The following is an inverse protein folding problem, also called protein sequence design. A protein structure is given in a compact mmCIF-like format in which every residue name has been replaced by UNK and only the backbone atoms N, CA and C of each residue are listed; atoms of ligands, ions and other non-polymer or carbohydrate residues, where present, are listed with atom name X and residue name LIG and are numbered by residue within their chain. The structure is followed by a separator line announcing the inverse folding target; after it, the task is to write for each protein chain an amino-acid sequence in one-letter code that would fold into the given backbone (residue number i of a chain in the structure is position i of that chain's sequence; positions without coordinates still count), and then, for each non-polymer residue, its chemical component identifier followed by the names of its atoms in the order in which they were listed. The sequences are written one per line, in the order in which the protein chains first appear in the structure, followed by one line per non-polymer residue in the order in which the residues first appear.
data_IF_897878308888
#
_entry.id   IF_897878308888
#
_cell.length_a   1.000
_cell.length_b   1.000
_cell.length_c   1.000
_cell.angle_alpha   90.00
_cell.angle_beta   90.00
_cell.angle_gamma   90.00
#
_symmetry.space_group_name_H-M   'P 1'
#
loop_
_entity.id
_entity.type
_entity.pdbx_description
1 polymer ?
#
# COMPACT_ATOMS: atom_id res chain seq x y z
N UNK A 1 48.91 -1.67 14.52
CA UNK A 1 47.73 -2.68 14.66
C UNK A 1 46.72 -2.57 14.86
N UNK A 2 45.50 -2.44 14.33
CA UNK A 2 45.47 -2.96 13.19
C UNK A 2 43.51 -2.98 12.93
N UNK A 3 43.17 -2.37 12.01
CA UNK A 3 42.05 -1.92 11.21
C UNK A 3 41.04 -3.10 11.13
N UNK A 4 40.18 -3.51 11.38
CA UNK A 4 38.99 -4.50 11.26
C UNK A 4 37.79 -4.33 11.29
N UNK A 5 37.37 -3.79 9.92
CA UNK A 5 36.30 -3.77 8.91
C UNK A 5 35.58 -5.30 8.84
N UNK A 6 34.69 -5.72 10.11
CA UNK A 6 33.78 -7.18 9.84
C UNK A 6 33.00 -6.71 8.55
N UNK A 7 33.13 -6.80 7.39
CA UNK A 7 32.30 -6.79 6.48
C UNK A 7 32.44 -8.42 6.20
N UNK A 8 30.40 -8.33 6.40
CA UNK A 8 29.84 -9.41 6.12
C UNK A 8 30.21 -10.33 4.94
N UNK A 9 30.24 -11.35 4.54
CA UNK A 9 29.88 -12.40 3.07
C UNK A 9 28.72 -11.84 2.19
N UNK A 10 28.62 -10.71 1.30
CA UNK A 10 27.63 -11.35 0.55
C UNK A 10 27.38 -13.00 0.32
N UNK A 11 26.53 -13.55 0.70
CA UNK A 11 25.90 -15.01 0.22
C UNK A 11 24.84 -14.24 -0.42
N UNK A 12 25.34 -14.01 -2.00
CA UNK A 12 23.83 -14.56 -2.99
C UNK A 12 23.33 -15.97 -3.25
N UNK A 13 22.11 -16.07 -3.17
CA UNK A 13 21.45 -17.12 -3.58
C UNK A 13 21.46 -17.65 -5.22
N UNK A 14 22.38 -18.02 -5.71
CA UNK A 14 22.38 -18.30 -7.56
C UNK A 14 21.23 -19.10 -7.80
N UNK A 15 20.43 -18.05 -7.85
CA UNK A 15 19.15 -18.81 -8.83
C UNK A 15 19.25 -18.96 -10.21
N UNK A 16 19.22 -20.51 -11.01
CA UNK A 16 19.53 -20.18 -12.23
C UNK A 16 19.04 -19.27 -13.39
N UNK A 17 19.49 -18.62 -14.16
CA UNK A 17 19.09 -17.92 -14.54
C UNK A 17 18.13 -19.12 -15.91
N UNK A 18 16.56 -18.25 -16.22
CA UNK A 18 16.05 -18.97 -17.32
C UNK A 18 17.29 -18.64 -18.57
N UNK A 19 17.57 -19.84 -19.49
CA UNK A 19 17.71 -19.53 -20.81
C UNK A 19 17.09 -19.31 -22.05
N UNK A 20 17.44 -17.80 -22.24
CA UNK A 20 16.60 -17.41 -23.26
C UNK A 20 16.68 -18.26 -24.93
N UNK A 21 16.74 -19.34 -24.91
CA UNK A 21 17.88 -20.09 -26.27
C UNK A 21 16.52 -21.13 -26.92
N UNK A 22 15.26 -21.11 -26.17
CA UNK A 22 14.66 -22.31 -26.91
C UNK A 22 13.13 -21.52 -27.96
N UNK A 23 13.41 -21.09 -28.75
CA UNK A 23 12.44 -20.25 -29.44
C UNK A 23 13.12 -20.94 -31.56
N UNK A 24 13.69 -22.13 -31.61
CA UNK A 24 13.61 -22.75 -32.74
C UNK A 24 13.51 -24.30 -31.91
N UNK A 25 12.18 -24.52 -32.18
CA UNK A 25 11.90 -26.08 -33.47
C UNK A 25 9.92 -25.65 -33.91
N UNK A 26 9.79 -25.23 -34.83
CA UNK A 26 8.24 -25.30 -35.20
C UNK A 26 9.42 -27.10 -36.79
N UNK A 27 8.36 -27.69 -36.52
CA UNK A 27 8.17 -29.00 -37.27
C UNK A 27 8.54 -28.54 -38.84
N UNK A 28 9.38 -28.74 -39.58
CA UNK A 28 9.36 -28.56 -40.88
C UNK A 28 9.23 -29.44 -41.74
N UNK A 29 8.10 -29.18 -42.53
CA UNK A 29 7.58 -30.55 -43.26
C UNK A 29 8.05 -30.41 -44.46
N UNK A 30 8.88 -31.12 -44.93
CA UNK A 30 9.81 -31.86 -46.25
C UNK A 30 10.40 -33.05 -45.70
N UNK A 31 10.91 -33.83 -46.15
CA UNK A 31 9.66 -34.47 -47.76
C UNK A 31 9.41 -36.35 -47.63
N UNK A 32 8.59 -36.71 -48.45
CA UNK A 32 8.14 -36.76 -49.69
C UNK A 32 7.32 -37.76 -50.26
N UNK A 33 7.05 -38.10 -51.30
CA UNK A 33 6.59 -38.83 -52.33
C UNK A 33 5.14 -39.68 -52.09
N UNK A 34 4.01 -39.85 -52.99
CA UNK A 34 4.29 -40.00 -54.04
C UNK A 34 2.49 -39.90 -55.09
N UNK A 35 2.68 -39.90 -56.34
CA UNK A 35 1.62 -39.75 -57.46
C UNK A 35 0.21 -39.84 -56.19
N UNK A 36 -0.90 -38.23 -57.33
CA UNK A 36 -2.48 -38.72 -57.67
C UNK A 36 -3.10 -37.27 -58.19
N UNK A 37 -3.18 -36.86 -59.38
CA UNK A 37 -3.81 -35.89 -59.78
C UNK A 37 -5.11 -36.05 -59.24
N UNK A 38 -5.69 -35.04 -58.82
CA UNK A 38 -7.27 -34.60 -58.52
C UNK A 38 -6.91 -33.20 -57.66
N UNK A 39 -7.38 -31.92 -58.95
CA UNK A 39 -7.64 -30.66 -58.67
C UNK A 39 -8.70 -30.50 -57.14
N UNK A 40 -7.95 -29.66 -56.40
CA UNK A 40 -8.89 -28.90 -55.11
C UNK A 40 -9.14 -27.83 -55.60
N UNK A 41 -10.11 -27.39 -56.47
CA UNK A 41 -10.78 -25.98 -56.13
C UNK A 41 -11.62 -26.08 -54.77
N UNK A 42 -11.21 -25.75 -53.77
CA UNK A 42 -11.80 -25.06 -52.65
C UNK A 42 -12.76 -24.55 -52.82
N UNK A 43 -14.67 -24.95 -52.79
CA UNK A 43 -15.26 -24.12 -52.99
C UNK A 43 -15.43 -23.54 -51.97
N UNK A 44 -15.38 -21.63 -52.02
CA UNK A 44 -15.65 -21.12 -50.96
C UNK A 44 -16.84 -20.99 -50.44
N UNK A 45 -16.86 -21.50 -49.44
CA UNK A 45 -18.01 -21.92 -48.53
C UNK A 45 -17.85 -20.78 -47.74
N UNK A 46 -19.66 -20.80 -47.67
CA UNK A 46 -20.17 -19.94 -47.19
C UNK A 46 -19.82 -18.93 -45.76
N UNK A 47 -19.95 -17.54 -45.95
CA UNK A 47 -19.43 -16.50 -44.39
C UNK A 47 -19.97 -16.94 -43.23
N UNK A 48 -20.96 -18.32 -42.87
CA UNK A 48 -21.79 -18.10 -41.91
C UNK A 48 -21.50 -19.65 -40.99
N UNK A 49 -20.26 -19.87 -41.36
CA UNK A 49 -19.69 -21.01 -39.94
C UNK A 49 -18.56 -19.68 -39.44
N UNK A 50 -18.31 -18.81 -39.30
CA UNK A 50 -17.65 -17.90 -38.23
C UNK A 50 -18.37 -17.38 -37.02
N UNK A 51 -19.81 -17.02 -37.30
CA UNK A 51 -20.54 -16.63 -36.32
C UNK A 51 -21.44 -17.48 -35.45
N UNK A 52 -21.54 -18.63 -35.07
CA UNK A 52 -21.84 -19.72 -34.70
C UNK A 52 -20.98 -20.36 -33.67
N UNK A 53 -19.92 -20.69 -33.43
CA UNK A 53 -18.69 -21.18 -32.92
C UNK A 53 -18.21 -20.21 -31.66
N UNK A 54 -18.18 -19.41 -31.82
CA UNK A 54 -18.30 -18.51 -30.72
C UNK A 54 -19.06 -18.80 -29.50
N UNK A 55 -20.06 -18.66 -29.35
CA UNK A 55 -21.19 -19.05 -28.25
C UNK A 55 -21.45 -20.78 -27.88
N UNK A 56 -20.58 -21.24 -28.67
CA UNK A 56 -20.09 -22.78 -28.51
C UNK A 56 -19.22 -23.19 -27.74
N UNK A 57 -18.19 -22.22 -27.38
CA UNK A 57 -17.18 -22.94 -26.58
C UNK A 57 -17.22 -23.06 -24.96
N UNK A 58 -17.14 -24.24 -24.49
CA UNK A 58 -17.47 -24.95 -23.45
C UNK A 58 -16.92 -23.95 -22.15
N UNK A 59 -14.96 -23.38 -22.59
CA UNK A 59 -14.59 -23.26 -22.14
C UNK A 59 -14.46 -21.62 -21.73
N UNK A 60 -15.64 -20.61 -22.44
CA UNK A 60 -15.95 -19.28 -22.68
C UNK A 60 -15.88 -18.74 -21.64
N UNK A 61 -17.01 -19.44 -20.63
CA UNK A 61 -17.14 -19.05 -19.31
C UNK A 61 -16.39 -19.33 -18.20
N UNK A 62 -15.50 -20.06 -18.40
CA UNK A 62 -14.24 -20.11 -17.49
C UNK A 62 -12.99 -19.02 -17.81
N UNK A 63 -12.91 -18.83 -19.21
CA UNK A 63 -11.73 -17.92 -19.59
C UNK A 63 -12.33 -15.94 -18.83
N UNK A 64 -13.93 -16.36 -19.30
CA UNK A 64 -14.19 -14.78 -18.50
C UNK A 64 -14.12 -15.11 -17.01
N UNK A 65 -14.10 -15.67 -16.37
CA UNK A 65 -14.58 -16.30 -14.92
C UNK A 65 -13.06 -15.80 -14.51
N UNK A 66 -11.96 -16.75 -14.68
CA UNK A 66 -10.57 -16.40 -14.92
C UNK A 66 -10.14 -15.37 -15.05
N UNK A 67 -10.71 -14.16 -16.14
CA UNK A 67 -10.03 -12.78 -16.07
C UNK A 67 -10.81 -12.32 -15.03
N UNK A 68 -11.99 -12.00 -14.63
CA UNK A 68 -12.79 -11.52 -13.63
C UNK A 68 -12.44 -11.51 -12.53
N UNK A 69 -11.77 -13.10 -12.14
CA UNK A 69 -11.02 -13.37 -10.67
C UNK A 69 -9.51 -12.68 -10.66
N UNK A 70 -8.75 -12.76 -11.55
CA UNK A 70 -7.66 -12.08 -11.88
C UNK A 70 -7.79 -10.41 -11.50
N UNK A 71 -8.82 -9.76 -12.38
CA UNK A 71 -9.04 -8.22 -12.08
C UNK A 71 -9.12 -7.98 -10.91
N UNK A 72 -10.07 -8.34 -10.28
CA UNK A 72 -10.41 -8.77 -8.49
C UNK A 72 -9.29 -8.97 -7.93
N UNK A 73 -8.24 -10.06 -8.00
CA UNK A 73 -7.07 -9.88 -6.79
C UNK A 73 -6.49 -9.06 -7.13
N UNK A 74 -6.22 -8.32 -8.41
CA UNK A 74 -5.24 -7.10 -8.89
C UNK A 74 -5.60 -5.93 -8.29
N UNK A 75 -7.04 -5.70 -8.11
CA UNK A 75 -7.76 -4.57 -7.78
C UNK A 75 -7.25 -4.64 -6.14
N UNK A 76 -7.72 -6.06 -5.50
CA UNK A 76 -7.68 -6.26 -3.85
C UNK A 76 -6.06 -5.94 -3.33
N UNK A 77 -5.03 -6.26 -4.51
CA UNK A 77 -3.74 -6.12 -4.57
C UNK A 77 -2.86 -4.45 -4.46
N UNK A 78 -4.03 -3.95 -5.45
CA UNK A 78 -3.70 -2.78 -5.53
C UNK A 78 -4.27 -1.77 -4.03
N UNK A 79 -5.22 -2.21 -3.76
CA UNK A 79 -5.58 -1.40 -2.46
C UNK A 79 -5.09 -1.68 -0.91
N UNK A 80 -4.56 -3.32 -1.05
CA UNK A 80 -3.78 -3.17 0.26
C UNK A 80 -2.37 -2.39 -0.18
N UNK A 81 -2.00 -2.81 -1.19
CA UNK A 81 -0.39 -2.09 -1.14
C UNK A 81 -0.63 -0.22 -1.14
N UNK A 82 -1.58 0.42 -1.48
CA UNK A 82 -2.01 1.96 -1.36
C UNK A 82 -2.20 1.98 0.30
N UNK A 83 -2.86 0.76 0.90
CA UNK A 83 -3.14 1.26 2.44
C UNK A 83 -1.88 1.01 3.72
N UNK A 84 -1.17 0.25 2.62
CA UNK A 84 0.70 -0.05 3.32
C UNK A 84 1.35 1.56 3.49
N UNK A 85 1.15 2.09 1.81
CA UNK A 85 1.82 2.98 1.92
C UNK A 85 1.28 4.42 2.63
N UNK A 86 0.40 4.42 2.83
CA UNK A 86 -0.62 5.46 3.28
C UNK A 86 0.14 5.36 4.85
N UNK A 87 -0.10 4.13 5.38
CA UNK A 87 0.15 3.65 7.09
C UNK A 87 1.41 4.31 6.82
N UNK A 88 2.35 4.07 6.22
CA UNK A 88 4.25 4.43 6.19
C UNK A 88 3.98 5.71 6.18
N UNK A 89 3.49 6.89 5.52
CA UNK A 89 3.70 8.23 5.47
C UNK A 89 3.17 8.38 6.53
N UNK A 90 1.80 8.42 7.00
CA UNK A 90 1.15 9.07 8.24
C UNK A 90 2.04 8.61 9.36
N UNK A 91 3.02 7.61 9.87
CA UNK A 91 3.83 7.19 11.03
C UNK A 91 5.21 8.09 10.40
N UNK A 92 5.52 8.45 9.39
CA UNK A 92 6.81 9.34 9.30
C UNK A 92 6.40 10.57 9.27
N UNK A 93 5.40 11.09 8.97
CA UNK A 93 4.55 12.69 9.40
C UNK A 93 4.48 12.73 10.56
N UNK A 94 3.99 11.84 11.89
CA UNK A 94 3.64 11.63 12.67
C UNK A 94 5.07 12.24 13.55
N UNK A 95 6.45 10.96 12.98
CA UNK A 95 7.68 11.25 13.78
C UNK A 95 8.29 12.32 13.67
N UNK A 96 7.92 12.86 12.28
CA UNK A 96 8.69 14.07 12.12
C UNK A 96 8.21 15.37 12.86
N UNK A 97 7.05 15.33 12.83
CA UNK A 97 6.55 16.50 13.87
C UNK A 97 6.53 16.06 15.28
N UNK A 98 6.67 15.35 15.51
CA UNK A 98 6.80 15.19 16.85
C UNK A 98 7.88 15.61 17.36
N UNK A 99 9.27 14.86 16.31
CA UNK A 99 10.51 15.57 16.28
C UNK A 99 10.55 16.85 16.19
N UNK A 100 9.92 17.82 15.41
CA UNK A 100 9.90 19.04 15.43
C UNK A 100 9.52 20.23 16.77
N UNK A 101 8.59 19.36 17.10
CA UNK A 101 8.10 19.61 18.43
C UNK A 101 8.81 19.65 19.61
N UNK A 102 9.72 18.45 19.85
CA UNK A 102 10.73 18.66 20.83
C UNK A 102 11.65 19.91 21.00
N UNK A 103 12.19 19.96 19.54
CA UNK A 103 12.93 20.80 19.83
C UNK A 103 12.25 22.62 19.55
N UNK A 104 10.64 22.64 19.80
CA UNK A 104 10.45 23.62 20.15
C UNK A 104 9.93 23.76 21.87
N UNK A 105 10.40 23.37 22.19
CA UNK A 105 10.38 23.22 24.02
C UNK A 105 9.05 23.11 24.16
N UNK A 106 8.65 24.08 25.28
CA UNK A 106 7.15 24.54 25.49
C UNK A 106 6.33 25.03 24.58
N UNK A 107 6.51 25.57 23.05
CA UNK A 107 5.40 26.01 22.09
C UNK A 107 5.39 27.41 22.51
N UNK A 108 5.81 28.47 23.23
CA UNK A 108 5.51 29.40 23.74
C UNK A 108 6.72 30.50 22.31
N UNK A 109 7.71 30.33 21.83
CA UNK A 109 8.53 31.45 21.21
C UNK A 109 8.01 31.00 19.53
N UNK A 110 7.88 29.50 19.92
CA UNK A 110 7.97 28.76 18.52
C UNK A 110 6.86 27.58 18.31
N UNK A 111 5.42 28.11 18.09
CA UNK A 111 4.29 27.04 18.31
C UNK A 111 4.24 25.44 17.93
N UNK A 112 3.91 25.15 18.51
CA UNK A 112 3.91 23.55 18.04
C UNK A 112 3.09 23.34 16.65
N UNK A 113 3.62 22.06 15.30
CA UNK A 113 3.08 21.66 14.57
C UNK A 113 1.52 20.49 15.05
N UNK A 114 1.01 20.85 14.67
CA UNK A 114 -0.44 20.54 14.50
C UNK A 114 -0.26 18.90 14.02
N UNK A 115 -0.47 17.77 14.40
CA UNK A 115 -0.34 16.45 14.26
C UNK A 115 -1.54 16.25 13.79
N UNK A 116 -1.76 15.51 12.50
CA UNK A 116 -3.15 14.53 12.64
C UNK A 116 -3.52 13.64 12.94
N UNK A 117 -4.47 13.26 13.03
CA UNK A 117 -5.08 12.36 13.71
C UNK A 117 -4.53 10.89 13.10
N UNK A 118 -4.65 9.68 13.83
CA UNK A 118 -4.59 8.33 12.93
C UNK A 118 -5.41 8.20 11.34
N UNK A 119 -6.25 8.61 11.79
CA UNK A 119 -6.77 8.56 10.60
C UNK A 119 -6.47 9.82 9.23
N UNK A 120 -6.16 10.53 9.17
CA UNK A 120 -5.27 11.57 8.50
C UNK A 120 -5.80 12.86 8.73
N UNK A 121 -7.39 12.57 9.79
CA UNK A 121 -8.12 14.23 9.73
C UNK A 121 -7.25 15.17 10.73
N UNK A 122 -7.89 16.58 10.42
CA UNK A 122 -6.40 17.31 11.41
C UNK A 122 -7.62 17.89 12.94
N UNK A 123 -7.13 17.57 13.84
CA UNK A 123 -7.93 17.88 15.53
C UNK A 123 -8.44 19.41 15.46
N UNK A 124 -7.74 20.33 14.82
CA UNK A 124 -8.84 21.56 14.49
C UNK A 124 -9.61 21.87 12.89
N UNK A 125 -9.85 21.26 12.69
CA UNK A 125 -11.03 21.44 11.16
C UNK A 125 -12.23 20.15 11.59
N UNK A 126 -13.14 20.78 10.55
CA UNK A 126 -14.24 19.78 10.68
C UNK A 126 -14.28 17.90 10.58
N UNK A 127 -14.07 17.09 11.24
CA UNK A 127 -15.36 17.01 12.05
C UNK A 127 -14.95 17.53 13.53
N UNK A 128 -14.32 17.71 14.02
CA UNK A 128 -13.73 17.70 15.26
C UNK A 128 -14.06 19.03 16.12
N UNK A 129 -13.16 19.62 15.77
CA UNK A 129 -12.83 21.48 16.06
C UNK A 129 -12.40 21.39 17.18
N UNK A 130 -11.00 20.77 17.60
CA UNK A 130 -10.71 20.86 18.83
C UNK A 130 -9.43 21.94 18.77
N UNK A 131 -9.61 22.34 20.05
CA UNK A 131 -8.07 23.84 20.10
C UNK A 131 -7.08 22.92 19.96
N UNK A 132 -6.06 23.64 18.86
CA UNK A 132 -4.92 23.25 18.33
C UNK A 132 -3.74 23.70 19.26
N UNK A 133 -3.35 22.02 19.37
CA UNK A 133 -2.56 22.33 20.80
C UNK A 133 -0.83 22.36 19.81
N UNK A 134 -0.69 24.08 20.05
CA UNK A 134 0.18 24.67 20.00
C UNK A 134 1.18 25.01 20.71
N UNK A 135 0.64 24.77 22.00
CA UNK A 135 2.00 24.61 23.17
C UNK A 135 1.99 23.99 24.42
N UNK A 136 2.52 23.49 25.56
CA UNK A 136 2.65 23.15 26.46
C UNK A 136 1.52 23.75 27.29
N UNK A 137 1.05 25.13 27.50
CA UNK A 137 0.20 25.46 28.44
C UNK A 137 -1.35 25.08 27.56
N UNK A 138 -1.43 25.40 26.34
CA UNK A 138 -3.23 24.84 25.61
C UNK A 138 -2.90 23.13 25.81
N UNK A 139 -2.19 22.73 25.63
CA UNK A 139 -2.02 21.08 26.62
C UNK A 139 -2.47 21.02 27.98
N UNK A 140 -2.21 21.72 28.89
CA UNK A 140 -2.60 21.62 30.07
C UNK A 140 -4.03 22.39 30.44
N UNK A 141 -4.21 23.23 29.11
CA UNK A 141 -5.85 23.89 29.84
C UNK A 141 -6.75 22.70 29.21
N UNK A 142 -6.99 21.60 28.16
CA UNK A 142 -7.70 21.38 27.73
C UNK A 142 -8.79 21.18 28.63
N UNK A 143 -10.11 20.89 28.27
CA UNK A 143 -10.71 20.01 28.73
C UNK A 143 -11.14 18.79 28.97
N UNK A 144 -11.61 18.31 29.93
CA UNK A 144 -11.46 16.11 29.81
C UNK A 144 -12.02 15.96 28.78
N UNK A 145 -13.10 16.32 28.28
CA UNK A 145 -13.31 15.98 26.84
C UNK A 145 -12.64 15.87 25.61
N UNK A 146 -12.15 17.07 25.59
CA UNK A 146 -11.23 17.31 24.81
C UNK A 146 -10.29 16.55 24.13
N UNK A 147 -9.84 16.43 25.86
CA UNK A 147 -8.27 15.34 25.98
C UNK A 147 -8.99 13.93 25.79
N UNK A 148 -10.17 13.44 26.13
CA UNK A 148 -10.39 12.21 25.88
C UNK A 148 -10.90 11.97 24.32
N UNK A 149 -11.26 12.90 23.65
CA UNK A 149 -11.41 13.10 21.80
C UNK A 149 -9.60 13.28 21.41
N UNK A 150 -8.73 13.79 21.70
CA UNK A 150 -7.19 13.81 21.81
C UNK A 150 -6.62 12.24 22.13
N UNK A 151 -7.01 11.93 22.91
CA UNK A 151 -6.21 10.54 22.84
C UNK A 151 -7.06 9.31 22.20
N UNK A 152 -8.34 9.13 21.64
CA UNK A 152 -8.75 8.71 21.31
C UNK A 152 -8.57 8.89 19.78
N UNK A 153 -8.46 10.01 18.89
CA UNK A 153 -8.01 10.64 17.76
C UNK A 153 -6.41 10.10 17.30
N UNK A 154 -5.71 10.14 18.70
CA UNK A 154 -4.48 9.51 18.43
C UNK A 154 -4.17 8.10 18.45
N UNK A 155 -5.54 7.16 18.91
CA UNK A 155 -5.16 6.26 19.43
C UNK A 155 -3.95 5.60 20.74
N UNK A 156 -4.41 6.95 21.74
CA UNK A 156 -3.26 6.46 23.07
C UNK A 156 -4.38 6.20 23.61
N UNK A 157 -4.07 4.81 24.33
CA UNK A 157 -5.05 4.33 25.68
C UNK A 157 -4.96 5.40 26.67
N UNK A 158 -6.58 5.68 27.29
CA UNK A 158 -6.38 6.25 27.95
C UNK A 158 -7.75 6.02 29.07
N UNK A 159 -7.36 6.32 30.30
CA UNK A 159 -8.55 6.08 31.07
C UNK A 159 -9.30 7.57 32.01
N UNK A 160 -10.59 7.67 31.26
CA UNK A 160 -11.16 9.06 31.59
C UNK A 160 -10.94 9.23 33.06
N UNK A 161 -10.81 8.04 34.26
CA UNK A 161 -10.19 8.58 35.59
C UNK A 161 -8.82 9.08 35.80
N UNK A 162 -8.14 9.42 35.03
CA UNK A 162 -7.21 9.48 35.39
C UNK A 162 -6.53 10.46 34.19
N UNK A 163 -7.22 11.46 34.76
CA UNK A 163 -7.01 12.70 34.26
C UNK A 163 -5.26 13.22 33.73
N UNK A 164 -4.61 12.96 34.79
CA UNK A 164 -2.77 13.57 34.75
C UNK A 164 -2.18 12.69 34.11
N UNK A 165 -2.20 11.39 33.97
CA UNK A 165 -1.51 10.22 32.87
C UNK A 165 -2.00 10.49 31.89
N UNK A 166 -3.23 10.82 30.98
CA UNK A 166 -3.82 11.14 30.02
C UNK A 166 -3.08 12.43 29.50
N UNK A 167 -2.79 13.12 29.84
CA UNK A 167 -2.10 14.16 29.84
C UNK A 167 -0.46 14.33 29.31
N UNK A 168 0.00 13.54 30.27
CA UNK A 168 1.24 13.38 30.28
C UNK A 168 1.45 12.30 29.10
N UNK A 169 0.76 11.46 28.58
CA UNK A 169 0.51 10.53 27.59
C UNK A 169 0.72 11.51 26.00
N UNK A 170 -0.70 12.31 26.41
CA UNK A 170 -0.95 13.08 25.13
C UNK A 170 0.60 13.93 25.09
N UNK A 171 1.01 14.82 25.88
CA UNK A 171 2.57 15.05 25.69
C UNK A 171 3.39 14.34 24.84
N UNK A 172 3.62 13.33 25.46
CA UNK A 172 4.94 12.60 25.27
C UNK A 172 4.33 12.30 23.58
N UNK A 173 3.16 11.97 23.52
CA UNK A 173 2.79 11.76 22.24
C UNK A 173 3.32 12.73 21.44
N UNK A 174 2.50 14.25 21.53
CA UNK A 174 2.74 15.15 20.71
C UNK A 174 4.44 15.88 20.25
N UNK A 175 5.66 15.13 21.26
CA UNK A 175 6.70 15.68 21.32
C UNK A 175 6.62 16.36 22.01
N UNK A 176 6.22 17.47 23.40
CA UNK A 176 6.55 17.50 23.93
C UNK A 176 6.68 17.53 25.41
N UNK A 177 8.18 17.80 25.76
CA UNK A 177 8.97 16.96 26.99
C UNK A 177 8.51 17.33 27.97
N UNK A 178 8.63 16.37 29.61
CA UNK A 178 7.49 17.08 30.91
C UNK A 178 8.56 18.01 31.57
#
# INVERSE_FOLDING_TARGET
MAYRTFRAPHSHPSAPYPNYDDYRSFPSYTEGMDHGSAGNEYPLGDPIYEHKLVNANPYRPLYETRVINLHQDMLDLLEHHKSEVFASIASLTHAVHRQTNYYRFAGEGIPFEIIPFANGSMPNQLPHLLPALTSVHVVNALTPEQLVRYCSGYRIAHDPKNIELMIVDLKAYIGCEP
#
